data_IF_381498915750
#
_entry.id   IF_381498915750
#
_cell.length_a   1.000
_cell.length_b   1.000
_cell.length_c   1.000
_cell.angle_alpha   90.00
_cell.angle_beta   90.00
_cell.angle_gamma   90.00
#
_symmetry.space_group_name_H-M   'P 1'
#
loop_
_entity.id
_entity.type
_entity.pdbx_description
1 polymer ?
#
# COMPACT_ATOMS: atom_id res chain seq x y z
N UNK A 1 0.57 -13.20 -19.65
CA UNK A 1 1.98 -11.99 -18.94
C UNK A 1 2.97 -12.24 -19.15
N UNK A 2 3.94 -11.76 -19.25
CA UNK A 2 5.31 -11.80 -19.46
C UNK A 2 6.30 -11.00 -18.52
N UNK A 3 7.78 -11.61 -18.10
CA UNK A 3 8.68 -10.79 -17.17
C UNK A 3 9.50 -10.76 -17.77
N UNK A 4 10.12 -9.37 -17.92
CA UNK A 4 11.65 -9.29 -18.72
C UNK A 4 12.86 -8.84 -18.14
N UNK A 5 13.78 -8.70 -18.10
CA UNK A 5 15.04 -8.83 -16.92
C UNK A 5 16.37 -8.48 -18.03
N UNK A 6 16.92 -7.10 -17.34
CA UNK A 6 18.44 -7.03 -18.39
C UNK A 6 18.84 -6.45 -17.36
N UNK A 7 20.44 -5.60 -18.05
CA UNK A 7 21.48 -5.22 -16.78
C UNK A 7 22.56 -6.19 -16.59
N UNK A 8 23.19 -5.96 -15.49
CA UNK A 8 24.26 -6.79 -14.98
C UNK A 8 23.56 -8.61 -14.62
N UNK A 9 24.36 -9.29 -15.10
CA UNK A 9 23.81 -11.06 -14.92
C UNK A 9 24.74 -11.38 -13.60
N UNK A 10 25.64 -10.87 -12.70
CA UNK A 10 26.13 -11.18 -11.81
C UNK A 10 25.65 -11.79 -11.34
N UNK A 11 26.20 -13.28 -10.45
CA UNK A 11 24.72 -14.39 -9.75
C UNK A 11 23.85 -14.63 -9.94
N UNK A 12 23.80 -14.41 -11.38
CA UNK A 12 22.00 -14.84 -12.22
C UNK A 12 21.04 -14.30 -11.76
N UNK A 13 21.41 -13.32 -10.92
CA UNK A 13 19.87 -11.80 -10.53
C UNK A 13 19.00 -11.33 -11.88
N UNK A 14 19.28 -11.70 -13.02
CA UNK A 14 18.00 -11.84 -13.99
C UNK A 14 17.45 -13.04 -14.30
N UNK A 15 17.53 -14.50 -13.69
CA UNK A 15 16.69 -15.15 -14.36
C UNK A 15 16.94 -15.94 -15.20
N UNK A 16 17.72 -15.63 -16.13
CA UNK A 16 17.35 -16.20 -17.38
C UNK A 16 18.02 -17.98 -17.51
N UNK A 17 19.19 -18.37 -16.60
CA UNK A 17 20.12 -19.47 -16.51
C UNK A 17 21.23 -18.61 -16.72
N UNK A 18 22.00 -18.40 -17.38
CA UNK A 18 22.91 -17.47 -17.71
C UNK A 18 23.73 -16.36 -17.41
N UNK A 19 25.09 -16.76 -16.23
CA UNK A 19 24.53 -15.21 -15.25
C UNK A 19 26.10 -14.38 -16.54
N UNK A 20 25.47 -14.08 -17.59
CA UNK A 20 25.59 -13.24 -18.45
C UNK A 20 24.76 -11.30 -18.32
N UNK A 21 26.07 -10.44 -18.70
CA UNK A 21 24.97 -9.00 -18.69
C UNK A 21 24.16 -9.14 -20.20
N UNK A 22 23.26 -8.73 -20.13
CA UNK A 22 22.22 -8.75 -20.97
C UNK A 22 22.24 -7.20 -21.08
N UNK A 23 22.04 -6.63 -22.31
CA UNK A 23 21.88 -5.27 -22.73
C UNK A 23 20.66 -5.01 -23.81
N UNK A 24 19.89 -5.62 -23.65
CA UNK A 24 18.57 -5.94 -23.78
C UNK A 24 17.47 -6.89 -23.19
N UNK A 25 16.03 -6.12 -22.94
CA UNK A 25 14.91 -7.10 -22.26
C UNK A 25 15.15 -8.59 -22.74
N UNK A 26 15.27 -9.31 -21.73
CA UNK A 26 14.85 -10.59 -22.24
C UNK A 26 13.94 -11.13 -21.58
N UNK A 27 13.43 -12.61 -22.03
CA UNK A 27 12.15 -12.71 -21.28
C UNK A 27 12.44 -14.24 -20.28
N UNK A 28 12.08 -14.10 -19.07
CA UNK A 28 12.03 -14.90 -17.99
C UNK A 28 10.99 -16.15 -18.15
N UNK A 29 11.58 -16.61 -19.10
CA UNK A 29 10.71 -17.92 -19.62
C UNK A 29 9.68 -18.68 -18.46
N UNK A 30 10.41 -18.94 -17.17
CA UNK A 30 9.59 -19.82 -16.15
C UNK A 30 8.68 -18.71 -15.31
N UNK A 31 9.05 -17.78 -15.93
CA UNK A 31 7.80 -16.68 -14.72
C UNK A 31 6.54 -16.17 -16.05
N UNK A 32 6.48 -17.32 -16.92
CA UNK A 32 5.69 -16.82 -17.99
C UNK A 32 4.55 -17.70 -17.24
N UNK A 33 2.99 -16.93 -16.93
CA UNK A 33 1.86 -17.73 -16.77
C UNK A 33 1.86 -17.89 -15.49
N UNK A 34 2.44 -17.65 -14.73
CA UNK A 34 2.42 -17.44 -13.27
C UNK A 34 1.62 -16.16 -12.23
N UNK A 35 1.29 -15.34 -13.23
CA UNK A 35 0.27 -14.11 -12.93
C UNK A 35 0.67 -13.64 -11.93
N UNK A 36 2.38 -12.90 -12.50
CA UNK A 36 3.00 -11.99 -11.33
C UNK A 36 2.09 -10.65 -11.01
N UNK A 37 2.41 -10.75 -9.49
CA UNK A 37 1.39 -9.71 -8.89
C UNK A 37 2.76 -8.14 -8.50
N UNK A 38 4.04 -8.39 -8.30
CA UNK A 38 5.08 -7.43 -7.94
C UNK A 38 6.36 -8.30 -8.07
N UNK A 39 7.20 -7.48 -8.42
CA UNK A 39 8.43 -7.69 -9.16
C UNK A 39 9.57 -6.77 -7.58
N UNK A 40 10.78 -7.01 -6.63
CA UNK A 40 11.70 -6.49 -6.57
C UNK A 40 13.18 -6.64 -6.70
N UNK A 41 13.96 -6.35 -6.86
CA UNK A 41 15.33 -5.99 -7.26
C UNK A 41 16.01 -5.83 -5.81
N UNK A 42 16.99 -6.68 -5.25
CA UNK A 42 17.93 -6.69 -4.38
C UNK A 42 19.24 -6.37 -5.65
N UNK A 43 20.69 -6.07 -4.62
CA UNK A 43 21.59 -5.25 -4.93
C UNK A 43 22.52 -6.84 -6.26
N UNK A 44 21.81 -7.87 -5.94
CA UNK A 44 22.97 -9.63 -6.39
C UNK A 44 21.46 -10.23 -6.66
N UNK A 45 20.16 -9.83 -6.70
CA UNK A 45 19.32 -10.96 -6.13
C UNK A 45 17.83 -10.56 -6.56
N UNK A 46 17.14 -11.23 -6.89
CA UNK A 46 15.76 -10.39 -7.34
C UNK A 46 14.46 -11.31 -6.65
N UNK A 47 13.23 -10.70 -6.32
CA UNK A 47 12.51 -11.66 -5.85
C UNK A 47 10.74 -11.12 -6.38
N UNK A 48 10.04 -12.02 -6.97
CA UNK A 48 9.33 -12.11 -7.70
C UNK A 48 7.54 -12.59 -6.58
N UNK A 49 6.79 -11.28 -7.02
CA UNK A 49 5.59 -12.36 -6.38
C UNK A 49 4.27 -12.22 -7.10
N UNK A 50 4.19 -13.66 -7.06
CA UNK A 50 2.98 -14.20 -7.53
C UNK A 50 1.19 -13.75 -7.23
N UNK A 51 0.36 -13.61 -8.31
CA UNK A 51 -0.99 -13.72 -7.34
C UNK A 51 -1.75 -14.84 -6.53
N UNK A 52 -1.23 -15.61 -6.62
CA UNK A 52 -1.32 -17.24 -5.93
C UNK A 52 -0.99 -16.98 -4.49
N UNK A 53 0.50 -15.91 -4.30
CA UNK A 53 0.95 -16.11 -3.09
C UNK A 53 2.27 -16.68 -2.99
N UNK A 54 2.57 -16.92 -4.03
CA UNK A 54 4.09 -17.66 -4.21
C UNK A 54 5.22 -16.84 -4.42
N UNK A 55 6.04 -16.83 -3.57
CA UNK A 55 7.00 -15.94 -3.78
C UNK A 55 8.24 -17.03 -4.67
N UNK A 56 8.77 -16.36 -5.36
CA UNK A 56 10.07 -16.72 -6.71
C UNK A 56 11.34 -15.67 -6.18
N UNK A 57 12.27 -16.30 -5.90
CA UNK A 57 13.86 -15.93 -5.62
C UNK A 57 14.62 -16.54 -6.48
N UNK A 58 15.40 -15.56 -7.34
CA UNK A 58 17.13 -16.03 -7.66
C UNK A 58 18.08 -14.74 -7.82
N UNK A 59 19.16 -15.30 -7.54
CA UNK A 59 20.43 -14.48 -7.74
C UNK A 59 21.20 -15.08 -6.58
N UNK A 60 21.96 -14.07 -6.09
CA UNK A 60 23.24 -14.55 -4.78
C UNK A 60 22.45 -15.65 -3.58
N UNK A 61 23.07 -16.94 -3.57
CA UNK A 61 22.51 -17.93 -2.65
C UNK A 61 22.32 -17.45 -1.52
N UNK A 62 23.23 -16.51 -0.47
CA UNK A 62 22.62 -16.11 0.76
C UNK A 62 21.54 -15.17 1.12
N UNK A 63 21.12 -14.62 -0.13
CA UNK A 63 19.57 -13.19 -0.17
C UNK A 63 18.54 -14.05 -0.86
N UNK A 64 18.72 -15.27 -1.52
CA UNK A 64 17.92 -15.81 -2.24
C UNK A 64 16.36 -16.72 -1.25
N UNK A 65 16.45 -16.81 0.31
CA UNK A 65 15.66 -17.24 0.74
C UNK A 65 15.52 -19.50 0.41
N UNK A 66 16.41 -19.48 0.13
CA UNK A 66 16.12 -20.80 -0.44
C UNK A 66 17.29 -21.83 0.00
N UNK A 67 17.07 -23.67 0.84
CA UNK A 67 18.01 -24.24 1.29
C UNK A 67 19.01 -24.62 0.83
N UNK A 68 20.12 -24.85 1.35
CA UNK A 68 21.65 -25.13 0.57
C UNK A 68 21.56 -26.22 -0.51
N UNK A 69 20.14 -27.16 -0.50
CA UNK A 69 19.94 -28.23 -1.42
C UNK A 69 19.66 -27.38 -2.88
N UNK A 70 18.87 -26.28 -3.19
CA UNK A 70 17.88 -25.93 -4.18
C UNK A 70 19.25 -24.47 -4.96
N UNK A 71 20.47 -24.61 -3.87
CA UNK A 71 21.55 -23.52 -4.73
C UNK A 71 21.93 -23.88 -5.90
N UNK A 72 21.85 -25.19 -6.20
CA UNK A 72 22.40 -25.05 -7.81
C UNK A 72 21.91 -24.69 -8.66
N UNK A 73 21.04 -23.70 -8.86
CA UNK A 73 20.22 -23.65 -9.89
C UNK A 73 19.42 -22.05 -9.80
N UNK A 74 20.16 -21.21 -8.71
CA UNK A 74 19.82 -19.81 -8.09
C UNK A 74 20.21 -19.01 -9.41
N UNK A 75 20.57 -19.26 -10.13
CA UNK A 75 20.29 -18.19 -11.44
C UNK A 75 18.79 -18.60 -11.98
N UNK A 76 18.08 -19.34 -11.63
CA UNK A 76 16.81 -19.60 -12.01
C UNK A 76 15.78 -19.08 -11.05
N UNK A 77 14.51 -18.49 -11.10
CA UNK A 77 13.39 -18.15 -10.57
C UNK A 77 12.99 -20.02 -9.52
N UNK A 78 13.13 -19.82 -8.60
CA UNK A 78 12.58 -20.68 -7.54
C UNK A 78 11.62 -20.37 -6.51
N UNK A 79 10.60 -21.44 -6.06
CA UNK A 79 9.52 -20.81 -5.17
C UNK A 79 10.27 -21.15 -3.37
N UNK A 80 10.17 -20.50 -2.80
CA UNK A 80 10.99 -20.18 -1.63
C UNK A 80 10.08 -21.00 -0.91
N UNK A 81 10.58 -22.01 -0.39
CA UNK A 81 9.88 -23.48 0.58
C UNK A 81 9.24 -23.22 1.95
N UNK A 82 10.03 -22.41 2.36
CA UNK A 82 9.61 -22.09 3.76
C UNK A 82 8.77 -21.12 3.80
N UNK A 83 8.11 -20.58 2.81
CA UNK A 83 6.98 -19.85 2.96
C UNK A 83 5.82 -20.60 2.08
N UNK A 84 5.89 -22.08 2.12
CA UNK A 84 4.80 -22.76 1.55
C UNK A 84 3.80 -22.60 3.05
N UNK A 85 2.52 -22.85 2.01
CA UNK A 85 1.14 -22.52 3.14
C UNK A 85 0.77 -21.07 3.55
N UNK A 86 1.80 -20.19 3.33
CA UNK A 86 1.75 -19.01 3.70
C UNK A 86 1.48 -18.07 2.25
N UNK A 87 -0.13 -17.47 2.50
CA UNK A 87 -0.42 -16.69 1.51
C UNK A 87 0.04 -15.57 2.00
N UNK A 88 1.08 -15.21 0.60
CA UNK A 88 2.02 -13.59 0.29
C UNK A 88 1.22 -12.53 -0.41
N UNK A 89 0.50 -11.28 0.69
CA UNK A 89 0.43 -10.47 0.20
C UNK A 89 1.13 -9.14 -0.77
N UNK A 90 2.27 -9.22 -0.01
CA UNK A 90 3.17 -7.93 -0.72
C UNK A 90 4.99 -8.47 -0.35
N UNK A 91 5.58 -7.72 -1.19
CA UNK A 91 7.27 -8.48 -0.84
C UNK A 91 7.56 -6.59 -1.01
N UNK A 92 9.06 -6.68 0.14
CA UNK A 92 9.63 -5.76 0.20
C UNK A 92 10.89 -5.89 -0.30
N UNK A 93 11.66 -5.66 -0.94
CA UNK A 93 13.13 -5.41 -0.91
C UNK A 93 14.48 -4.60 -0.94
N UNK A 94 15.06 -4.76 0.26
CA UNK A 94 16.40 -3.79 0.36
C UNK A 94 17.17 -4.45 -0.22
N UNK A 95 18.81 -3.68 -0.09
CA UNK A 95 20.46 -4.08 -1.29
C UNK A 95 20.12 -5.49 -0.78
N UNK A 96 20.28 -5.93 0.40
CA UNK A 96 20.66 -7.18 0.64
C UNK A 96 19.39 -8.03 1.33
N UNK A 97 18.37 -7.69 1.90
CA UNK A 97 17.38 -8.28 3.20
C UNK A 97 16.28 -8.08 1.72
N UNK A 98 15.17 -8.73 2.97
CA UNK A 98 13.54 -8.93 2.11
C UNK A 98 12.95 -9.04 3.12
N UNK A 99 11.81 -8.50 2.98
CA UNK A 99 10.25 -7.95 3.49
C UNK A 99 9.50 -9.02 3.07
N UNK A 100 8.32 -9.81 3.34
CA UNK A 100 7.13 -10.50 3.14
C UNK A 100 6.09 -10.57 4.03
N UNK A 101 5.18 -9.93 3.63
CA UNK A 101 3.70 -9.56 4.59
C UNK A 101 3.13 -10.58 4.22
N UNK A 102 2.58 -11.63 4.84
CA UNK A 102 1.26 -12.76 4.76
C UNK A 102 -0.50 -11.90 5.15
N UNK A 103 -0.86 -12.32 4.49
CA UNK A 103 -2.67 -12.04 4.53
C UNK A 103 -3.25 -12.09 5.48
N UNK A 104 -2.39 -12.95 7.27
CA UNK A 104 -2.91 -13.14 8.58
C UNK A 104 -1.86 -11.54 9.16
N UNK A 105 -1.17 -11.03 8.10
CA UNK A 105 -0.37 -9.87 8.72
C UNK A 105 0.58 -9.67 9.38
N UNK A 106 1.03 -10.94 9.58
CA UNK A 106 2.83 -11.66 9.80
C UNK A 106 3.49 -11.29 8.62
N UNK A 107 4.68 -10.87 9.24
CA UNK A 107 6.02 -10.19 8.44
C UNK A 107 7.03 -11.17 8.68
N UNK A 108 7.81 -11.86 7.42
CA UNK A 108 8.72 -12.64 7.51
C UNK A 108 10.05 -12.12 6.50
N UNK A 109 10.81 -12.40 7.13
CA UNK A 109 12.49 -11.39 6.98
C UNK A 109 13.54 -12.41 6.44
N UNK A 110 14.48 -11.78 5.73
CA UNK A 110 15.53 -12.68 5.14
C UNK A 110 16.65 -11.94 4.84
N UNK A 111 17.84 -12.10 5.11
CA UNK A 111 19.27 -11.77 3.79
C UNK A 111 20.22 -11.64 5.15
N UNK A 112 20.92 -10.08 4.26
CA UNK A 112 21.56 -9.22 5.32
C UNK A 112 20.98 -8.81 6.65
N UNK A 113 21.65 -8.89 7.66
CA UNK A 113 20.81 -8.18 9.17
C UNK A 113 22.27 -7.62 9.83
N UNK A 114 23.46 -7.50 9.48
CA UNK A 114 24.35 -6.41 10.20
C UNK A 114 23.98 -5.17 10.61
N UNK A 115 23.01 -4.38 10.17
CA UNK A 115 22.29 -3.34 10.89
C UNK A 115 21.36 -3.80 11.69
N UNK A 116 20.75 -5.12 11.89
CA UNK A 116 19.41 -5.24 12.52
C UNK A 116 18.09 -5.25 11.74
N UNK A 117 18.37 -4.78 10.38
CA UNK A 117 17.02 -4.49 9.06
C UNK A 117 16.26 -5.23 9.23
N UNK A 118 16.50 -6.96 9.72
CA UNK A 118 15.40 -7.58 9.69
C UNK A 118 14.51 -7.70 11.23
N UNK A 119 14.88 -7.05 12.13
CA UNK A 119 14.15 -6.92 13.61
C UNK A 119 14.32 -7.89 13.99
N UNK A 120 14.73 -8.86 14.56
CA UNK A 120 15.14 -10.05 15.09
C UNK A 120 15.38 -10.16 16.42
N UNK A 121 16.03 -8.83 16.85
CA UNK A 121 16.91 -8.89 18.30
C UNK A 121 18.35 -8.88 18.13
N UNK A 122 18.78 -9.81 17.03
CA UNK A 122 20.04 -9.77 16.81
C UNK A 122 20.60 -8.79 15.38
N UNK A 123 22.09 -9.29 15.11
CA UNK A 123 22.59 -8.69 13.97
C UNK A 123 23.32 -9.57 12.73
N UNK A 124 23.08 -11.35 13.19
CA UNK A 124 23.57 -12.13 12.63
C UNK A 124 22.55 -12.26 11.03
N UNK A 125 23.09 -12.56 10.00
CA UNK A 125 22.62 -12.79 8.94
C UNK A 125 21.62 -14.20 9.13
N UNK A 126 20.45 -14.18 8.04
CA UNK A 126 19.40 -14.94 8.09
C UNK A 126 19.33 -15.77 6.86
N UNK A 127 19.67 -17.00 6.56
CA UNK A 127 19.24 -17.40 5.04
C UNK A 127 18.33 -17.73 4.51
N UNK A 128 17.26 -18.03 5.12
CA UNK A 128 15.85 -18.51 5.18
C UNK A 128 14.68 -17.11 5.50
N UNK A 129 13.46 -17.11 5.21
CA UNK A 129 12.37 -16.42 5.65
C UNK A 129 12.27 -16.74 7.25
N UNK A 130 12.18 -15.90 8.14
CA UNK A 130 12.14 -15.85 9.57
C UNK A 130 11.23 -15.23 9.89
N UNK A 131 9.76 -15.63 10.74
CA UNK A 131 8.72 -14.57 11.27
C UNK A 131 9.71 -13.69 12.40
N UNK A 132 9.33 -12.43 12.03
CA UNK A 132 9.50 -11.07 12.70
C UNK A 132 8.49 -10.93 14.30
N UNK A 133 9.23 -11.87 15.09
CA UNK A 133 7.91 -12.27 15.65
C UNK A 133 7.17 -10.41 16.94
N UNK A 134 8.61 -9.43 16.72
CA UNK A 134 7.83 -8.43 17.07
C UNK A 134 7.01 -7.73 17.08
N UNK A 135 6.62 -7.98 15.55
CA UNK A 135 5.37 -7.29 14.53
C UNK A 135 3.93 -8.24 14.84
N UNK A 136 4.36 -9.36 15.28
CA UNK A 136 2.73 -10.32 15.25
C UNK A 136 1.90 -10.12 15.88
N UNK A 137 0.59 -10.13 15.77
CA UNK A 137 -0.58 -9.41 16.29
C UNK A 137 -0.81 -8.05 16.25
N UNK A 138 0.42 -7.42 15.48
CA UNK A 138 0.09 -5.55 15.63
C UNK A 138 -0.92 -5.45 14.12
N UNK A 139 -1.14 -6.48 13.09
CA UNK A 139 -2.07 -6.02 12.33
C UNK A 139 -1.30 -4.95 10.98
N UNK A 140 -0.29 -5.58 10.63
CA UNK A 140 0.57 -5.04 9.74
C UNK A 140 0.00 -4.79 8.58
N UNK A 141 0.10 -3.60 7.73
CA UNK A 141 -0.55 -3.34 6.39
C UNK A 141 0.50 -3.31 4.79
N UNK A 142 1.38 -2.96 5.65
CA UNK A 142 2.47 -2.31 4.56
C UNK A 142 3.90 -2.43 5.08
N UNK A 143 4.59 -2.70 4.59
CA UNK A 143 6.64 -3.20 4.70
C UNK A 143 6.80 -2.32 3.76
N UNK A 144 8.10 -1.59 4.02
CA UNK A 144 8.73 -1.03 3.03
C UNK A 144 10.52 -1.55 3.79
N UNK A 145 11.17 -1.36 2.33
CA UNK A 145 12.42 -1.89 2.95
C UNK A 145 13.50 -0.49 2.01
N UNK A 146 14.76 -0.44 2.94
CA UNK A 146 15.78 0.64 2.29
C UNK A 146 16.58 0.25 1.74
N UNK A 147 17.75 0.84 1.99
CA UNK A 147 19.55 0.14 1.80
C UNK A 147 19.78 -0.84 3.13
N UNK A 148 19.84 -0.49 4.22
CA UNK A 148 19.72 -1.37 5.36
C UNK A 148 19.07 -1.04 6.12
N UNK A 149 17.88 -0.99 5.92
CA UNK A 149 16.42 -0.41 6.94
C UNK A 149 15.17 -0.79 6.43
N UNK A 150 14.23 -1.03 7.12
CA UNK A 150 13.13 -1.89 7.16
C UNK A 150 11.88 -1.09 8.13
N UNK A 151 11.17 -0.67 7.61
CA UNK A 151 10.05 -0.31 8.15
C UNK A 151 8.21 -1.06 7.76
N UNK A 152 7.82 -0.54 8.92
CA UNK A 152 6.13 -1.34 9.21
C UNK A 152 5.41 -0.38 8.98
N UNK A 153 4.11 -0.47 8.64
CA UNK A 153 2.90 0.51 9.01
C UNK A 153 1.79 -0.63 9.48
N UNK A 154 0.94 -0.48 10.63
CA UNK A 154 -0.16 -1.03 11.40
C UNK A 154 -1.37 -0.32 11.78
N UNK A 155 -2.60 -1.03 11.24
CA UNK A 155 -3.64 -0.44 11.95
C UNK A 155 -4.33 -1.23 13.16
N UNK A 156 -4.80 -0.39 13.97
CA UNK A 156 -4.96 -1.15 15.41
C UNK A 156 -5.93 -2.22 15.11
N UNK A 157 -5.52 -2.89 15.47
CA UNK A 157 -6.66 -4.27 15.28
C UNK A 157 -8.42 -4.07 15.40
N UNK A 158 -9.27 -3.99 14.34
CA UNK A 158 -10.37 -4.05 14.52
C UNK A 158 -10.87 -4.78 15.79
N UNK A 159 -11.61 -3.98 17.12
CA UNK A 159 -12.27 -4.23 18.45
C UNK A 159 -13.19 -5.18 17.88
N UNK A 160 -12.95 -6.29 18.64
CA UNK A 160 -13.47 -7.40 18.57
C UNK A 160 -14.71 -7.53 19.18
N UNK A 161 -16.00 -6.59 18.80
CA UNK A 161 -16.94 -6.40 19.36
C UNK A 161 -17.13 -7.67 20.32
N UNK A 162 -17.86 -7.83 21.48
CA UNK A 162 -18.41 -9.33 22.05
C UNK A 162 -19.40 -9.66 20.91
N UNK A 163 -19.80 -11.20 20.72
CA UNK A 163 -20.84 -11.57 19.89
C UNK A 163 -21.95 -11.30 20.94
N UNK A 164 -23.47 -10.14 20.19
CA UNK A 164 -23.97 -9.87 20.55
C UNK A 164 -24.02 -8.29 20.93
N UNK A 165 -23.59 -7.30 20.56
CA UNK A 165 -23.58 -6.58 20.88
C UNK A 165 -24.04 -5.39 19.87
N UNK A 166 -25.08 -5.45 19.30
CA UNK A 166 -25.88 -4.56 18.05
C UNK A 166 -25.39 -2.90 18.24
N UNK A 167 -23.99 -2.58 17.95
CA UNK A 167 -23.34 -1.59 17.97
C UNK A 167 -23.89 -1.01 16.09
N UNK A 168 -24.93 -0.27 16.33
CA UNK A 168 -25.10 0.58 15.02
C UNK A 168 -24.07 1.45 14.77
N UNK A 169 -23.77 1.67 13.53
CA UNK A 169 -22.57 1.49 12.92
C UNK A 169 -22.61 2.99 12.82
N UNK A 170 -22.46 3.71 14.08
CA UNK A 170 -21.83 5.25 14.20
C UNK A 170 -20.52 5.07 13.92
N UNK A 171 -20.28 5.68 12.83
CA UNK A 171 -19.25 6.20 12.40
C UNK A 171 -19.01 7.38 12.97
N UNK A 172 -18.45 7.45 14.76
CA UNK A 172 -18.30 8.81 15.14
C UNK A 172 -18.32 9.61 14.92
N UNK A 173 -18.83 11.00 14.77
CA UNK A 173 -18.67 12.37 14.44
C UNK A 173 -16.83 12.64 15.05
N UNK A 174 -15.91 13.07 14.04
CA UNK A 174 -14.79 13.55 14.51
C UNK A 174 -15.30 14.51 15.80
N UNK A 175 -14.49 13.97 17.19
CA UNK A 175 -14.93 14.62 18.13
C UNK A 175 -14.16 16.09 18.29
N UNK A 176 -13.16 16.40 17.44
CA UNK A 176 -12.74 17.97 17.27
C UNK A 176 -11.66 17.78 15.79
N UNK A 177 -11.96 19.41 15.28
CA UNK A 177 -11.33 19.17 14.09
C UNK A 177 -9.89 19.21 14.04
N UNK A 178 -9.39 18.33 12.47
CA UNK A 178 -8.29 18.39 12.13
C UNK A 178 -6.96 19.53 12.48
N UNK A 179 -6.08 19.69 13.15
CA UNK A 179 -5.13 20.92 13.37
C UNK A 179 -4.35 21.46 11.94
N UNK A 180 -4.98 20.63 10.61
CA UNK A 180 -4.84 21.31 9.53
C UNK A 180 -5.76 22.64 8.91
N UNK A 181 -7.19 22.16 9.32
CA UNK A 181 -8.32 23.16 9.01
C UNK A 181 -8.10 24.75 9.77
N UNK A 182 -7.25 24.75 10.23
CA UNK A 182 -7.39 26.18 11.22
C UNK A 182 -8.56 27.31 10.96
N UNK A 183 -9.07 27.65 9.56
CA UNK A 183 -10.18 28.07 9.36
C UNK A 183 -11.46 27.56 9.75
N UNK A 184 -11.65 26.17 10.11
CA UNK A 184 -12.64 25.86 11.83
C UNK A 184 -12.20 25.73 12.67
N UNK A 185 -11.36 25.71 12.97
CA UNK A 185 -10.98 25.93 14.47
C UNK A 185 -11.73 26.06 15.55
N UNK A 186 -12.68 27.35 15.68
CA UNK A 186 -13.85 27.69 16.42
C UNK A 186 -15.08 27.18 16.03
N UNK A 187 -15.19 26.05 15.49
CA UNK A 187 -16.36 25.87 14.96
C UNK A 187 -16.82 24.52 15.58
N UNK A 188 -18.16 24.22 16.25
CA UNK A 188 -17.76 22.99 17.04
C UNK A 188 -17.93 21.45 15.76
N UNK A 189 -18.02 20.50 15.85
CA UNK A 189 -18.57 19.58 14.88
C UNK A 189 -19.59 19.50 14.97
N UNK A 190 -20.87 19.60 15.50
CA UNK A 190 -21.90 19.77 15.68
C UNK A 190 -22.36 20.94 14.27
N UNK A 191 -21.91 21.76 14.94
CA UNK A 191 -22.07 23.20 13.66
C UNK A 191 -22.07 22.91 12.40
N UNK A 192 -20.76 22.14 12.05
CA UNK A 192 -20.41 21.98 10.77
C UNK A 192 -21.03 20.76 10.11
N UNK A 193 -21.61 19.63 11.24
CA UNK A 193 -22.40 19.29 10.25
C UNK A 193 -23.99 19.52 10.64
N UNK A 194 -24.40 20.09 11.20
CA UNK A 194 -25.26 20.78 10.47
C UNK A 194 -25.53 21.41 9.38
N UNK A 195 -24.73 22.30 9.14
CA UNK A 195 -24.15 22.78 8.04
C UNK A 195 -23.82 22.04 6.69
N UNK A 196 -23.05 20.97 6.67
CA UNK A 196 -22.93 19.99 6.05
C UNK A 196 -24.53 19.37 5.17
N UNK A 197 -25.44 19.33 6.46
CA UNK A 197 -26.62 18.82 6.10
C UNK A 197 -27.10 19.84 5.09
N UNK A 198 -27.57 20.66 5.65
CA UNK A 198 -28.10 22.02 4.83
C UNK A 198 -27.58 22.24 3.16
N UNK A 199 -26.04 22.21 3.13
CA UNK A 199 -24.90 22.27 1.91
C UNK A 199 -25.37 21.25 1.14
N UNK A 200 -25.63 20.08 1.28
CA UNK A 200 -26.51 18.66 0.72
C UNK A 200 -27.86 18.63 0.20
N UNK A 201 -28.76 18.97 1.47
CA UNK A 201 -30.07 19.31 0.76
C UNK A 201 -30.24 20.47 0.04
N UNK A 202 -29.35 21.68 0.33
CA UNK A 202 -29.39 22.69 -1.07
C UNK A 202 -28.95 22.37 -2.22
N UNK A 203 -27.90 21.25 -2.28
CA UNK A 203 -27.11 20.98 -3.52
C UNK A 203 -28.38 19.80 -4.32
N UNK A 204 -28.75 18.93 -3.66
CA UNK A 204 -29.63 18.10 -4.13
C UNK A 204 -30.78 18.69 -4.60
N UNK A 205 -31.39 19.79 -3.76
CA UNK A 205 -32.72 20.46 -4.02
C UNK A 205 -32.19 21.64 -5.79
N UNK A 206 -31.02 21.93 -5.97
CA UNK A 206 -30.42 22.86 -6.88
C UNK A 206 -30.19 21.84 -8.37
N UNK A 207 -30.12 20.48 -7.94
CA UNK A 207 -29.69 19.62 -9.14
C UNK A 207 -30.81 18.71 -9.40
N UNK A 208 -31.84 18.71 -8.32
CA UNK A 208 -33.26 18.30 -9.70
C UNK A 208 -34.19 19.58 -10.17
N UNK A 209 -33.78 20.66 -9.21
CA UNK A 209 -34.61 21.82 -9.97
C UNK A 209 -33.71 22.82 -11.22
N UNK A 210 -32.76 22.39 -11.56
CA UNK A 210 -31.57 23.02 -12.76
C UNK A 210 -32.09 23.32 -13.55
N UNK A 211 -33.42 21.97 -14.09
CA UNK A 211 -34.46 22.40 -15.56
C UNK A 211 -35.21 23.09 -15.02
N UNK A 212 -35.34 23.58 -14.39
CA UNK A 212 -36.72 24.74 -13.69
C UNK A 212 -35.80 26.11 -13.87
N UNK A 213 -34.54 26.09 -14.07
CA UNK A 213 -34.11 27.18 -14.04
C UNK A 213 -33.70 27.83 -15.17
N UNK A 214 -34.45 29.16 -15.99
CA UNK A 214 -34.05 29.09 -17.55
C UNK A 214 -33.22 29.83 -17.77
N UNK A 215 -32.32 28.96 -18.01
CA UNK A 215 -30.82 29.75 -18.23
C UNK A 215 -30.96 30.28 -19.93
N UNK A 216 -32.09 31.09 -20.33
CA UNK A 216 -31.94 31.25 -21.26
C UNK A 216 -31.31 32.93 -21.77
N UNK A 217 -29.82 32.64 -22.90
CA UNK A 217 -29.01 33.77 -22.84
C UNK A 217 -29.46 35.00 -22.89
N UNK A 218 -30.34 35.27 -23.35
CA UNK A 218 -31.51 36.39 -23.36
C UNK A 218 -32.07 37.27 -22.42
N UNK A 219 -31.78 36.32 -21.31
CA UNK A 219 -32.63 37.20 -19.55
C UNK A 219 -31.62 37.31 -18.47
N UNK A 220 -31.25 38.72 -19.00
CA UNK A 220 -29.87 39.23 -18.36
C UNK A 220 -30.21 39.53 -16.85
N UNK A 221 -31.39 39.46 -16.56
CA UNK A 221 -32.12 40.23 -15.03
C UNK A 221 -32.14 38.96 -14.50
N UNK A 222 -32.05 37.49 -14.68
CA UNK A 222 -32.45 36.82 -13.56
C UNK A 222 -30.76 35.83 -13.40
N UNK A 223 -29.95 36.03 -14.50
CA UNK A 223 -28.72 35.31 -14.46
C UNK A 223 -28.24 36.49 -13.54
N UNK A 224 -28.00 37.82 -13.44
CA UNK A 224 -27.47 38.63 -12.06
C UNK A 224 -28.44 37.96 -11.04
N UNK A 225 -29.13 38.15 -10.68
CA UNK A 225 -30.08 37.78 -9.46
C UNK A 225 -29.75 36.52 -8.95
N UNK A 226 -29.57 35.67 -9.77
CA UNK A 226 -29.16 33.96 -9.52
C UNK A 226 -27.79 34.09 -8.83
N UNK A 227 -26.77 34.69 -9.71
CA UNK A 227 -25.43 35.07 -9.75
C UNK A 227 -24.70 35.53 -8.22
N UNK A 228 -25.49 36.72 -8.22
CA UNK A 228 -25.65 37.52 -6.59
C UNK A 228 -26.42 36.88 -5.55
N UNK A 229 -26.77 35.87 -5.73
CA UNK A 229 -27.70 35.42 -4.41
C UNK A 229 -27.07 34.29 -4.27
N UNK A 230 -26.44 33.34 -4.90
CA UNK A 230 -25.54 32.19 -5.21
C UNK A 230 -23.92 32.42 -4.53
N UNK A 231 -23.89 33.66 -4.82
CA UNK A 231 -22.63 34.61 -4.02
C UNK A 231 -22.75 34.80 -2.97
N UNK A 232 -23.67 35.66 -2.88
CA UNK A 232 -24.44 36.39 -1.80
C UNK A 232 -24.33 35.02 -0.44
N UNK A 233 -24.74 34.14 -1.10
CA UNK A 233 -25.00 32.53 -0.02
C UNK A 233 -23.48 31.62 0.00
N UNK A 234 -23.23 31.84 -0.78
CA UNK A 234 -21.32 31.25 -0.53
C UNK A 234 -20.67 32.25 0.26
N UNK A 235 -20.80 33.00 0.20
CA UNK A 235 -20.69 34.24 0.85
C UNK A 235 -20.68 34.15 2.36
N UNK A 236 -22.47 34.44 2.70
CA UNK A 236 -22.28 34.10 4.01
C UNK A 236 -22.53 32.60 4.37
N UNK A 237 -22.34 31.42 3.73
CA UNK A 237 -21.64 30.50 4.19
C UNK A 237 -20.14 30.37 4.54
N UNK A 238 -19.52 30.76 3.88
CA UNK A 238 -18.50 31.60 4.20
C UNK A 238 -17.62 32.63 5.01
N UNK A 239 -18.44 33.41 5.49
CA UNK A 239 -18.51 34.58 6.43
C UNK A 239 -17.78 34.02 7.66
N UNK A 240 -17.06 33.75 7.99
CA UNK A 240 -15.98 33.15 9.21
C UNK A 240 -15.85 35.05 9.96
N UNK A 241 -16.66 35.65 9.91
CA UNK A 241 -16.54 36.96 10.63
C UNK A 241 -18.03 37.00 11.94
N UNK A 242 -17.56 36.64 13.14
CA UNK A 242 -15.92 37.66 13.23
C UNK A 242 -15.41 36.74 14.73
#
# INVERSE_FOLDING_TARGET
MSVWSFGDGDYGKLGTGPCTVKSYPQKVEQLCNKGIKKVGCGTQFSVVLAKDGHVYTFGQERLIGLPDSMLKNHNRPQVVPALEGVFVEDIAVGCEHVLVLSSTGDVYAWGCNCEGQLGLGHSSPVKEPTLVTGLQGNNVRQISAGRCHSSAWTTPSPSVKASGASANLQLGLPQSIPPQYNALKDCSPDVLNTRLRVLYHFSDLMYKSWRLLNLHPRNQVMNKLLSVYLVNLILSLIDVRE
#
